data_IF_932045246882
#
_entry.id   IF_932045246882
#
_cell.length_a   1.000
_cell.length_b   1.000
_cell.length_c   1.000
_cell.angle_alpha   90.00
_cell.angle_beta   90.00
_cell.angle_gamma   90.00
#
_symmetry.space_group_name_H-M   'P 1'
#
loop_
_entity.id
_entity.type
_entity.pdbx_description
1 polymer ?
#
# COMPACT_ATOMS: atom_id res chain seq x y z
N UNK A 1 14.88 -1.02 13.96
CA UNK A 1 13.54 -1.18 14.73
C UNK A 1 12.91 -2.17 14.46
N UNK A 2 12.33 -2.62 15.95
CA UNK A 2 11.59 -4.13 16.40
C UNK A 2 10.50 -3.82 15.35
N UNK A 3 10.79 -5.31 14.53
CA UNK A 3 9.17 -5.66 13.18
C UNK A 3 8.11 -6.36 13.65
N UNK A 4 8.47 -5.92 15.17
CA UNK A 4 7.18 -6.70 15.97
C UNK A 4 6.56 -5.74 16.62
N UNK A 5 7.16 -4.44 16.22
CA UNK A 5 6.56 -3.32 17.01
C UNK A 5 5.46 -2.81 16.75
N UNK A 6 4.36 -2.67 17.00
CA UNK A 6 2.79 -1.92 16.85
C UNK A 6 3.03 -0.57 15.80
N UNK A 7 4.07 0.57 16.47
CA UNK A 7 4.74 1.54 15.40
C UNK A 7 5.38 1.23 14.28
N UNK A 8 6.02 -0.42 13.67
CA UNK A 8 6.54 -0.48 12.54
C UNK A 8 5.04 -1.04 11.63
N UNK A 9 4.52 -1.96 12.27
CA UNK A 9 3.00 -2.08 11.90
C UNK A 9 1.90 -0.69 11.14
N UNK A 10 2.14 0.27 12.10
CA UNK A 10 1.20 1.60 11.41
C UNK A 10 2.15 1.84 10.60
N UNK A 11 3.36 2.18 10.57
CA UNK A 11 4.18 2.93 9.43
C UNK A 11 3.74 1.78 8.23
N UNK A 12 3.61 0.78 7.83
CA UNK A 12 3.32 0.30 6.76
C UNK A 12 2.17 0.13 6.57
N UNK A 13 1.09 0.61 7.37
CA UNK A 13 -0.14 0.41 7.40
C UNK A 13 -0.65 2.06 6.79
N UNK A 14 0.53 2.65 6.83
CA UNK A 14 -0.19 4.53 6.70
C UNK A 14 0.83 4.85 5.37
N UNK A 15 1.68 3.71 5.06
CA UNK A 15 2.87 3.89 4.03
C UNK A 15 2.08 3.22 2.98
N UNK A 16 1.11 1.96 3.50
CA UNK A 16 0.01 1.46 2.14
C UNK A 16 -1.36 2.75 1.68
N UNK A 17 -1.31 2.99 2.73
CA UNK A 17 -2.67 4.08 2.23
C UNK A 17 -1.89 5.35 1.59
N UNK A 18 -1.05 5.30 1.84
CA UNK A 18 -0.25 6.68 1.00
C UNK A 18 0.16 6.48 -0.45
N UNK A 19 0.32 4.80 -0.88
CA UNK A 19 0.47 4.17 -2.14
C UNK A 19 -0.85 4.40 -2.68
N UNK A 20 -2.39 4.30 -2.33
CA UNK A 20 -3.34 4.03 -2.69
C UNK A 20 -3.81 5.14 -3.38
N UNK A 21 -3.61 6.33 -2.04
CA UNK A 21 -4.08 7.64 -2.28
C UNK A 21 -3.01 8.60 -3.49
N UNK A 22 -1.76 7.83 -3.33
CA UNK A 22 -1.07 8.62 -4.13
C UNK A 22 -1.04 8.42 -5.63
N UNK A 23 -1.58 6.97 -5.81
CA UNK A 23 -1.72 6.20 -7.15
C UNK A 23 -3.35 6.84 -7.93
N UNK A 24 -3.94 7.28 -6.92
CA UNK A 24 -5.49 7.27 -7.41
C UNK A 24 -4.85 9.13 -7.69
N UNK A 25 -4.47 10.03 -6.53
CA UNK A 25 -4.32 11.48 -7.13
C UNK A 25 -3.37 11.53 -8.21
N UNK A 26 -2.19 10.15 -8.66
CA UNK A 26 -1.48 10.51 -10.11
C UNK A 26 -2.63 9.94 -11.23
N UNK A 27 -3.32 9.13 -11.10
CA UNK A 27 -4.56 8.93 -12.12
C UNK A 27 -5.54 9.77 -12.50
N UNK A 28 -5.85 10.55 -11.47
CA UNK A 28 -6.75 12.23 -11.54
C UNK A 28 -6.01 13.52 -11.91
N UNK A 29 -4.65 13.24 -11.82
CA UNK A 29 -3.62 14.10 -12.17
C UNK A 29 -3.35 14.01 -13.85
N UNK A 30 -3.37 12.84 -14.14
CA UNK A 30 -3.30 12.46 -15.49
C UNK A 30 -4.56 12.59 -16.70
N UNK A 31 -5.64 13.32 -15.65
CA UNK A 31 -6.75 12.93 -16.03
C UNK A 31 -7.98 12.08 -16.35
N UNK A 32 -7.55 10.77 -15.90
CA UNK A 32 -8.00 9.51 -15.55
C UNK A 32 -9.28 9.86 -14.61
N UNK A 33 -10.33 9.92 -15.04
CA UNK A 33 -11.29 10.08 -13.83
C UNK A 33 -11.66 8.51 -13.32
N UNK A 34 -10.93 8.41 -11.97
CA UNK A 34 -11.18 7.42 -11.29
C UNK A 34 -12.33 7.16 -10.63
N UNK A 35 -13.67 5.68 -11.15
CA UNK A 35 -14.42 5.31 -10.67
C UNK A 35 -14.22 5.04 -9.27
N UNK A 36 -15.18 4.36 -8.25
CA UNK A 36 -15.24 3.60 -7.54
C UNK A 36 -14.72 2.39 -7.55
N UNK A 37 -15.28 1.92 -8.31
CA UNK A 37 -14.54 0.55 -8.74
C UNK A 37 -13.36 0.78 -9.48
N UNK A 38 -12.94 1.33 -10.00
CA UNK A 38 -10.83 1.97 -10.31
C UNK A 38 -10.27 2.14 -9.04
N UNK A 39 -11.08 2.71 -7.93
CA UNK A 39 -10.56 2.92 -6.29
C UNK A 39 -10.42 1.32 -5.92
N UNK A 40 -11.28 0.94 -6.30
CA UNK A 40 -11.22 -0.45 -5.12
C UNK A 40 -10.46 -1.36 -5.71
N UNK A 41 -9.93 -1.59 -7.33
CA UNK A 41 -9.46 -2.07 -7.95
C UNK A 41 -7.94 -1.58 -7.70
N UNK A 42 -7.56 -0.75 -6.97
CA UNK A 42 -6.18 0.07 -6.99
C UNK A 42 -6.22 -0.56 -5.65
N UNK A 43 -6.54 -0.18 -4.81
CA UNK A 43 -6.60 -0.80 -3.29
C UNK A 43 -6.31 -2.41 -3.70
N UNK A 44 -7.14 -2.95 -4.03
CA UNK A 44 -6.56 -4.55 -4.12
C UNK A 44 -5.16 -4.98 -5.02
N UNK A 45 -5.30 -4.14 -5.67
CA UNK A 45 -3.48 -4.49 -6.56
C UNK A 45 -2.58 -4.04 -5.69
N UNK A 46 -2.52 -3.07 -4.62
CA UNK A 46 -1.64 -2.43 -3.98
C UNK A 46 -1.65 -3.25 -2.70
N UNK A 47 -2.77 -3.86 -2.35
CA UNK A 47 -2.66 -4.68 -0.97
C UNK A 47 -1.96 -6.16 -0.87
N UNK A 48 -2.21 -5.90 -2.06
CA UNK A 48 -1.29 -7.64 -2.92
C UNK A 48 -0.01 -7.79 -3.14
N UNK A 49 0.41 -6.70 -3.98
CA UNK A 49 1.50 -6.07 -4.20
C UNK A 49 2.67 -5.72 -3.40
N UNK A 50 2.33 -4.39 -2.07
CA UNK A 50 2.76 -4.08 -1.12
C UNK A 50 3.26 -5.12 -0.21
N UNK A 51 2.83 -6.27 0.48
CA UNK A 51 3.58 -7.27 0.91
C UNK A 51 4.46 -8.29 0.24
N UNK A 52 4.05 -8.36 -0.98
CA UNK A 52 4.86 -9.15 -1.85
C UNK A 52 6.11 -8.17 -2.17
N UNK A 53 6.60 -6.79 -2.29
CA UNK A 53 7.34 -6.21 -2.54
C UNK A 53 8.22 -5.81 -0.89
N UNK A 54 7.65 -6.00 -0.13
CA UNK A 54 8.74 -6.05 0.85
C UNK A 54 9.33 -7.15 1.38
N UNK A 55 8.24 -8.23 0.91
CA UNK A 55 8.94 -9.93 1.65
C UNK A 55 10.48 -9.84 0.72
N UNK A 56 10.05 -9.73 -0.67
CA UNK A 56 11.55 -9.59 -1.41
C UNK A 56 12.81 -8.46 -0.85
N UNK A 57 12.28 -7.63 -0.79
CA UNK A 57 13.38 -6.47 -0.14
C UNK A 57 13.60 -6.79 1.51
N UNK A 58 12.72 -8.01 1.86
CA UNK A 58 13.54 -8.16 3.74
C UNK A 58 12.91 -7.71 4.61
N UNK A 59 12.10 -6.82 3.90
CA UNK A 59 11.62 -5.63 5.20
C UNK A 59 9.99 -5.72 5.34
N UNK A 60 9.39 -6.98 5.40
CA UNK A 60 8.33 -7.41 5.74
C UNK A 60 7.43 -6.91 7.22
N UNK A 61 6.54 -6.68 7.72
CA UNK A 61 6.43 -7.16 8.87
C UNK A 61 6.18 -8.82 9.65
N UNK A 62 6.68 -8.78 10.47
CA UNK A 62 6.39 -10.16 10.74
C UNK A 62 4.92 -11.03 11.12
N UNK A 63 4.31 -9.95 11.38
CA UNK A 63 2.78 -10.52 11.03
C UNK A 63 2.13 -10.81 9.85
N UNK A 64 2.88 -10.14 8.83
CA UNK A 64 2.28 -10.64 7.21
C UNK A 64 3.13 -11.89 6.68
N UNK A 65 4.05 -12.26 7.38
CA UNK A 65 4.55 -13.39 6.81
C UNK A 65 3.54 -14.68 7.01
#
# INVERSE_FOLDING_TARGET
MDRDSTGYLLFHYVALLAIIFGVVALLEGLGIEVSLWVGVAVAVLVGIGYPIVLSVAGIEPEQWS
#
